data_IF_455421391776
#
_entry.id   IF_455421391776
#
_cell.length_a   1.000
_cell.length_b   1.000
_cell.length_c   1.000
_cell.angle_alpha   90.00
_cell.angle_beta   90.00
_cell.angle_gamma   90.00
#
_symmetry.space_group_name_H-M   'P 1'
#
loop_
_entity.id
_entity.type
_entity.pdbx_description
1 polymer ?
#
# COMPACT_ATOMS: atom_id res chain seq x y z
N UNK A 1 -8.00 4.14 -17.19
CA UNK A 1 -8.33 4.65 -15.99
C UNK A 1 -7.16 3.74 -14.69
N UNK A 2 -7.09 4.24 -13.74
CA UNK A 2 -6.75 3.75 -12.79
C UNK A 2 -7.98 3.15 -11.47
N UNK A 3 -7.84 2.25 -10.99
CA UNK A 3 -8.61 1.44 -9.99
C UNK A 3 -9.39 2.72 -9.20
N UNK A 4 -8.52 3.31 -8.73
CA UNK A 4 -8.83 4.78 -7.64
C UNK A 4 -9.97 5.79 -8.47
N UNK A 5 -9.95 5.38 -10.08
CA UNK A 5 -10.30 6.52 -10.58
C UNK A 5 -11.28 6.18 -10.58
N UNK A 6 -12.04 4.08 -11.17
CA UNK A 6 -13.12 3.81 -11.46
C UNK A 6 -14.12 3.62 -10.34
N UNK A 7 -13.81 3.82 -8.64
CA UNK A 7 -14.08 3.45 -7.46
C UNK A 7 -15.02 5.30 -7.68
N UNK A 8 -14.04 6.24 -7.75
CA UNK A 8 -14.56 7.89 -7.84
C UNK A 8 -15.66 7.96 -8.45
N UNK A 9 -15.44 7.44 -9.66
CA UNK A 9 -16.87 7.47 -10.66
C UNK A 9 -17.59 7.18 -9.91
N UNK A 10 -17.85 5.57 -10.03
CA UNK A 10 -18.74 4.63 -9.19
C UNK A 10 -19.71 5.74 -8.45
N UNK A 11 -18.50 6.17 -7.10
CA UNK A 11 -19.22 6.98 -6.04
C UNK A 11 -19.73 7.92 -6.37
N UNK A 12 -19.61 8.97 -7.18
CA UNK A 12 -20.27 10.12 -7.85
C UNK A 12 -21.51 9.82 -8.50
N UNK A 13 -21.49 8.60 -9.26
CA UNK A 13 -22.93 8.26 -9.80
C UNK A 13 -23.59 7.81 -8.79
N UNK A 14 -23.11 7.28 -7.77
CA UNK A 14 -23.87 6.73 -6.52
C UNK A 14 -24.50 7.48 -5.37
N UNK A 15 -23.92 9.10 -5.21
CA UNK A 15 -23.88 9.99 -4.64
C UNK A 15 -25.07 10.68 -5.54
N UNK A 16 -25.20 10.60 -6.81
CA UNK A 16 -26.28 11.10 -7.90
C UNK A 16 -25.51 12.82 -7.92
N UNK A 17 -24.53 13.08 -7.59
CA UNK A 17 -23.50 14.26 -7.70
C UNK A 17 -24.16 15.22 -8.86
N UNK A 18 -24.36 14.74 -9.87
CA UNK A 18 -24.51 15.09 -11.43
C UNK A 18 -26.02 15.66 -11.95
N UNK A 19 -26.93 15.00 -10.65
CA UNK A 19 -28.32 15.40 -11.07
C UNK A 19 -28.84 16.44 -10.47
N UNK A 20 -29.22 17.52 -11.17
CA UNK A 20 -29.66 18.62 -10.59
C UNK A 20 -31.18 18.55 -10.53
N UNK A 21 -32.00 17.52 -10.79
CA UNK A 21 -33.45 17.92 -10.11
C UNK A 21 -33.44 17.12 -9.08
N UNK A 22 -32.58 16.39 -8.31
CA UNK A 22 -32.95 15.87 -6.79
C UNK A 22 -32.90 16.64 -5.93
N UNK A 23 -34.08 17.74 -6.00
CA UNK A 23 -34.25 18.47 -4.64
C UNK A 23 -34.70 18.26 -3.21
N UNK A 24 -34.98 16.86 -3.10
CA UNK A 24 -35.21 16.56 -2.20
C UNK A 24 -34.55 15.70 -0.99
N UNK A 25 -35.43 15.52 0.00
CA UNK A 25 -34.80 14.74 1.23
C UNK A 25 -32.81 14.64 1.24
N UNK A 26 -32.69 13.44 1.04
CA UNK A 26 -31.50 13.49 1.64
C UNK A 26 -30.31 14.18 0.52
N UNK A 27 -30.65 14.18 -0.73
CA UNK A 27 -30.41 14.39 -1.95
C UNK A 27 -30.04 16.25 -2.17
N UNK A 28 -31.14 16.86 -1.31
CA UNK A 28 -30.88 18.31 -1.15
C UNK A 28 -30.11 18.25 0.01
N UNK A 29 -29.33 18.09 0.87
CA UNK A 29 -27.78 18.40 1.94
C UNK A 29 -26.72 17.71 1.05
N UNK A 30 -26.37 16.47 0.16
CA UNK A 30 -25.55 16.31 -0.64
C UNK A 30 -25.41 17.26 -1.89
N UNK A 31 -26.24 17.82 -2.39
CA UNK A 31 -25.83 18.55 -3.32
C UNK A 31 -25.45 20.21 -2.43
N UNK A 32 -25.88 20.73 -1.56
CA UNK A 32 -25.88 22.03 -0.76
C UNK A 32 -23.99 21.39 -0.53
N UNK A 33 -23.69 20.62 -0.56
CA UNK A 33 -23.08 20.20 0.10
C UNK A 33 -21.47 19.28 -1.02
N UNK A 34 -21.84 19.64 -2.14
CA UNK A 34 -21.11 19.09 -3.28
C UNK A 34 -19.91 19.45 -3.44
N UNK A 35 -19.34 20.57 -2.57
CA UNK A 35 -18.04 20.38 -2.93
C UNK A 35 -17.28 20.03 -1.60
N UNK A 36 -17.73 19.88 -0.68
CA UNK A 36 -17.52 18.69 0.39
C UNK A 36 -17.40 17.69 0.05
N UNK A 37 -17.96 16.64 -0.55
CA UNK A 37 -18.23 15.60 -1.21
C UNK A 37 -17.04 15.60 -2.32
N UNK A 38 -16.88 15.87 -2.90
CA UNK A 38 -16.06 16.14 -4.50
C UNK A 38 -14.77 16.12 -3.73
N UNK A 39 -14.34 17.29 -2.61
CA UNK A 39 -13.06 17.37 -2.49
C UNK A 39 -12.83 15.87 -0.98
N UNK A 40 -13.63 15.27 -0.66
CA UNK A 40 -13.70 13.83 -0.14
C UNK A 40 -12.96 12.76 -0.94
N UNK A 41 -13.94 12.77 -1.99
CA UNK A 41 -13.67 11.65 -2.87
C UNK A 41 -12.50 11.91 -3.74
N UNK A 42 -11.53 12.79 -4.05
CA UNK A 42 -10.60 13.63 -4.74
C UNK A 42 -9.41 13.22 -4.37
N UNK A 43 -9.67 14.17 -2.82
CA UNK A 43 -8.20 14.01 -2.22
C UNK A 43 -8.35 13.57 -0.76
N UNK A 44 -9.51 13.20 0.20
CA UNK A 44 -9.40 12.84 1.49
C UNK A 44 -9.28 11.71 1.27
N UNK A 45 -10.01 10.42 0.53
CA UNK A 45 -10.38 9.24 0.34
C UNK A 45 -9.30 8.57 -0.16
N UNK A 46 -7.98 9.52 -1.03
CA UNK A 46 -6.82 8.79 -1.58
C UNK A 46 -6.26 8.79 -0.77
N UNK A 47 -5.63 9.67 0.12
CA UNK A 47 -5.16 10.28 1.37
C UNK A 47 -5.24 9.33 2.64
N UNK A 48 -6.44 8.79 3.22
CA UNK A 48 -7.07 8.47 4.25
C UNK A 48 -6.61 6.73 4.18
N UNK A 49 -6.58 6.48 2.62
CA UNK A 49 -6.44 5.08 2.58
C UNK A 49 -5.25 5.16 2.48
N UNK A 50 -3.91 6.35 1.96
CA UNK A 50 -2.69 6.23 1.98
C UNK A 50 -2.17 5.61 3.49
N UNK A 51 -2.93 6.53 4.11
CA UNK A 51 -2.23 7.15 5.51
C UNK A 51 -2.39 5.33 6.76
N UNK A 52 -4.20 4.34 5.99
CA UNK A 52 -4.61 3.47 7.12
C UNK A 52 -3.27 2.53 6.20
N UNK A 53 -2.85 2.45 5.09
CA UNK A 53 -2.20 0.87 4.67
C UNK A 53 -0.41 1.60 5.40
N UNK A 54 -0.07 2.77 5.20
CA UNK A 54 1.27 3.12 5.91
C UNK A 54 0.91 3.12 7.45
N UNK A 55 0.18 3.29 8.21
CA UNK A 55 0.10 2.68 9.74
C UNK A 55 -0.39 1.19 9.82
N UNK A 56 -1.07 0.43 8.83
CA UNK A 56 -0.34 -0.58 9.16
C UNK A 56 0.71 -1.89 8.38
N UNK A 57 1.33 -0.91 7.91
CA UNK A 57 2.70 -1.64 7.17
C UNK A 57 4.01 -0.73 7.80
N UNK A 58 3.76 0.42 8.19
CA UNK A 58 4.53 1.63 8.76
C UNK A 58 5.83 1.02 10.04
N UNK A 59 5.23 0.49 10.68
CA UNK A 59 5.99 0.54 12.51
C UNK A 59 6.50 -0.76 11.86
N UNK A 60 5.69 -1.89 11.20
CA UNK A 60 6.70 -2.92 11.23
C UNK A 60 7.70 -2.82 9.90
N UNK A 61 7.25 -2.29 8.87
CA UNK A 61 8.48 -1.86 7.60
C UNK A 61 9.50 -1.25 8.41
N UNK A 62 9.54 -0.40 9.04
CA UNK A 62 10.51 0.93 10.05
C UNK A 62 11.09 -0.07 10.69
N UNK A 63 10.93 -1.15 11.61
CA UNK A 63 11.68 -2.02 12.22
C UNK A 63 12.22 -2.92 11.44
N UNK A 64 11.88 -3.43 10.58
CA UNK A 64 12.52 -4.56 9.13
C UNK A 64 13.64 -3.72 8.43
N UNK A 65 12.95 -2.29 8.00
CA UNK A 65 14.31 -1.54 7.23
C UNK A 65 15.71 -1.53 8.47
N UNK A 66 15.30 -1.42 10.03
CA UNK A 66 16.27 -0.84 10.60
C UNK A 66 17.04 -2.35 10.57
N UNK A 67 16.54 -2.95 11.09
CA UNK A 67 17.08 -4.43 11.21
C UNK A 67 17.98 -5.15 9.69
N UNK A 68 17.37 -4.71 8.84
CA UNK A 68 17.97 -5.28 7.72
C UNK A 68 19.43 -4.98 7.13
N UNK A 69 19.05 -2.93 7.36
CA UNK A 69 20.22 -2.44 7.41
C UNK A 69 21.33 -2.51 8.91
N UNK A 70 21.13 -2.91 9.81
CA UNK A 70 21.61 -3.20 10.74
C UNK A 70 22.66 -4.81 10.51
N UNK A 71 22.06 -5.62 9.73
CA UNK A 71 22.77 -6.85 9.14
C UNK A 71 23.37 -6.91 8.46
N UNK A 72 23.33 -6.20 7.19
CA UNK A 72 23.79 -5.37 6.28
C UNK A 72 25.01 -5.06 6.76
N UNK A 73 25.15 -3.71 7.73
CA UNK A 73 26.47 -3.45 8.09
C UNK A 73 27.17 -4.02 9.31
N UNK A 74 26.67 -5.22 9.91
CA UNK A 74 27.55 -6.33 10.23
C UNK A 74 28.49 -6.83 9.16
N UNK A 75 27.38 -7.72 8.74
CA UNK A 75 28.10 -8.39 7.43
C UNK A 75 29.10 -7.51 6.54
N UNK A 76 28.89 -6.19 6.44
CA UNK A 76 30.09 -5.65 5.95
C UNK A 76 30.96 -5.62 6.78
N UNK A 77 31.18 -5.18 7.85
CA UNK A 77 31.88 -5.06 9.10
C UNK A 77 32.92 -6.71 9.45
N UNK A 78 32.03 -7.43 9.52
CA UNK A 78 32.44 -8.86 10.28
C UNK A 78 32.53 -9.85 9.55
N UNK A 79 32.18 -9.96 8.35
CA UNK A 79 32.14 -10.86 6.98
C UNK A 79 33.33 -10.07 5.76
N UNK A 80 33.05 -9.11 5.16
CA UNK A 80 34.00 -8.59 3.92
C UNK A 80 33.12 -7.13 3.55
N UNK A 81 33.63 -6.73 3.17
CA UNK A 81 33.30 -5.05 2.84
C UNK A 81 32.40 -5.11 1.42
N UNK A 82 33.00 -6.23 0.52
CA UNK A 82 32.55 -6.23 -0.84
C UNK A 82 31.53 -7.69 -0.65
N UNK A 83 30.75 -8.45 0.80
CA UNK A 83 29.97 -9.63 0.87
C UNK A 83 28.65 -8.97 0.34
N UNK A 84 28.54 -8.25 0.14
CA UNK A 84 26.99 -7.45 -0.32
C UNK A 84 27.19 -6.37 -1.49
N UNK A 85 26.67 -6.76 -2.56
CA UNK A 85 26.46 -5.70 -4.05
C UNK A 85 26.10 -4.84 -3.68
N UNK A 86 25.81 -3.50 -4.74
CA UNK A 86 25.24 -2.39 -4.14
C UNK A 86 23.69 -2.67 -3.94
N UNK A 87 23.29 -3.18 -5.49
CA UNK A 87 21.49 -3.29 -4.83
C UNK A 87 21.13 -4.54 -3.85
N UNK A 88 22.18 -4.66 -2.64
CA UNK A 88 22.01 -5.33 -1.34
C UNK A 88 21.59 -6.71 -1.80
N UNK A 89 21.89 -7.16 -2.77
CA UNK A 89 22.07 -8.98 -3.26
C UNK A 89 23.24 -9.13 -2.43
N UNK A 90 22.90 -10.48 -2.02
CA UNK A 90 24.78 -11.14 -1.43
C UNK A 90 25.45 -11.88 -2.57
N UNK A 91 27.13 -11.23 -2.42
CA UNK A 91 27.91 -11.77 -2.94
C UNK A 91 28.38 -13.20 -2.84
N UNK A 92 27.27 -14.46 -3.46
CA UNK A 92 27.77 -15.73 -2.65
C UNK A 92 28.76 -16.42 -3.26
N UNK A 93 29.84 -15.81 -4.18
CA UNK A 93 30.67 -16.50 -4.75
C UNK A 93 32.01 -16.04 -3.53
N UNK A 94 31.63 -15.02 -2.64
CA UNK A 94 32.80 -14.48 -1.64
C UNK A 94 32.60 -15.55 -0.86
N UNK A 95 34.50 -15.54 -0.90
CA UNK A 95 35.05 -17.31 0.42
C UNK A 95 35.06 -17.07 1.90
N UNK A 96 34.04 -15.30 2.09
CA UNK A 96 34.05 -15.44 3.42
C UNK A 96 32.57 -15.65 4.37
N UNK A 97 31.51 -16.89 3.03
CA UNK A 97 30.44 -17.17 3.96
C UNK A 97 31.00 -18.60 3.64
N UNK A 98 32.49 -19.31 3.49
CA UNK A 98 32.40 -20.45 3.95
C UNK A 98 32.15 -20.66 5.74
N UNK A 99 32.68 -19.76 6.26
CA UNK A 99 32.31 -19.77 7.53
C UNK A 99 30.98 -19.90 7.96
N UNK A 100 30.83 -20.98 8.49
CA UNK A 100 29.33 -21.25 9.22
C UNK A 100 29.06 -19.90 9.85
N UNK A 101 29.31 -19.17 10.54
CA UNK A 101 28.80 -17.48 11.35
C UNK A 101 28.48 -16.83 10.60
N UNK A 102 29.48 -16.95 8.92
CA UNK A 102 29.06 -15.87 8.06
C UNK A 102 27.59 -16.23 7.57
N UNK A 103 27.48 -17.79 7.15
CA UNK A 103 26.21 -18.38 6.34
C UNK A 103 25.28 -17.86 7.19
N UNK A 104 24.99 -18.00 8.70
CA UNK A 104 24.05 -18.02 9.50
C UNK A 104 23.63 -16.29 9.16
N UNK A 105 24.63 -15.52 9.35
CA UNK A 105 24.46 -13.74 9.36
C UNK A 105 23.66 -13.17 8.17
N UNK A 106 23.67 -14.19 6.69
CA UNK A 106 23.30 -13.96 5.42
C UNK A 106 21.87 -14.52 5.18
N UNK A 107 21.78 -15.45 5.98
CA UNK A 107 20.75 -16.25 5.68
C UNK A 107 19.45 -15.65 6.83
N UNK A 108 20.07 -14.49 7.74
CA UNK A 108 19.11 -13.69 8.45
C UNK A 108 18.77 -12.69 8.00
N UNK A 109 20.03 -12.42 7.05
CA UNK A 109 19.73 -11.22 6.46
C UNK A 109 18.57 -11.39 5.05
N UNK A 110 19.26 -12.61 4.21
CA UNK A 110 17.97 -12.79 3.34
C UNK A 110 16.53 -12.51 3.88
N UNK A 111 16.52 -13.65 4.82
CA UNK A 111 14.87 -13.77 5.75
C UNK A 111 14.41 -12.62 5.82
N UNK A 112 14.87 -12.02 6.91
CA UNK A 112 14.37 -10.23 6.88
C UNK A 112 14.59 -8.93 5.33
N UNK A 113 15.03 -9.09 4.75
CA UNK A 113 15.04 -9.02 3.10
C UNK A 113 13.59 -9.19 2.19
N UNK A 114 13.50 -10.44 2.76
CA UNK A 114 12.11 -11.02 2.09
C UNK A 114 11.02 -10.60 2.77
N UNK A 115 11.17 -10.80 4.32
CA UNK A 115 9.68 -9.90 5.14
C UNK A 115 9.88 -8.78 4.26
N UNK A 116 10.31 -8.42 4.40
CA UNK A 116 10.66 -7.02 3.83
C UNK A 116 9.67 -6.34 2.67
N UNK A 117 10.51 -7.06 1.34
CA UNK A 117 9.97 -6.96 0.70
C UNK A 117 8.14 -7.81 0.50
N UNK A 118 8.29 -8.56 1.36
CA UNK A 118 6.34 -8.75 1.56
C UNK A 118 5.37 -8.30 2.16
N UNK A 119 6.17 -7.01 3.10
CA UNK A 119 5.20 -5.71 3.52
C UNK A 119 5.64 -4.74 2.33
N UNK A 120 6.33 -4.67 1.57
CA UNK A 120 6.33 -3.89 0.29
C UNK A 120 5.46 -4.21 -0.73
N UNK A 121 4.93 -5.75 -0.66
CA UNK A 121 4.34 -6.70 -1.42
C UNK A 121 2.33 -5.72 -1.32
N UNK A 122 2.51 -6.20 -0.38
CA UNK A 122 1.04 -5.81 0.62
C UNK A 122 0.29 -3.85 -0.04
N UNK A 123 1.76 -3.06 -0.64
CA UNK A 123 1.41 -2.13 -0.62
C UNK A 123 0.89 -2.08 -2.07
N UNK A 124 1.60 -2.64 -2.94
CA UNK A 124 0.91 -2.62 -4.37
C UNK A 124 -0.63 -3.35 -4.46
N UNK A 125 -1.34 -3.76 -3.24
CA UNK A 125 -2.33 -4.73 -3.59
C UNK A 125 -3.96 -3.22 -2.40
N UNK A 126 -3.05 -2.00 -2.51
CA UNK A 126 -3.85 -0.88 -2.85
C UNK A 126 -4.96 -0.48 -3.87
N UNK A 127 -4.35 -1.01 -5.19
CA UNK A 127 -4.90 -0.74 -6.31
C UNK A 127 -6.13 -2.46 -6.13
N UNK A 128 -5.93 -3.11 -5.58
CA UNK A 128 -7.12 -4.33 -5.27
C UNK A 128 -8.18 -3.91 -4.04
N UNK A 129 -7.60 -3.16 -2.76
CA UNK A 129 -8.63 -2.93 -2.18
C UNK A 129 -9.70 -1.28 -2.91
N UNK A 130 -8.95 -0.73 -4.15
CA UNK A 130 -10.11 0.38 -4.79
C UNK A 130 -10.83 -0.26 -5.73
N UNK A 131 -10.02 -1.99 -6.32
CA UNK A 131 -11.09 -2.61 -7.24
C UNK A 131 -12.72 -2.98 -6.47
N UNK A 132 -11.72 -4.07 -5.02
CA UNK A 132 -12.53 -4.59 -4.23
C UNK A 132 -13.88 -3.65 -3.78
N UNK A 133 -13.40 -2.61 -3.68
CA UNK A 133 -14.94 -1.56 -3.25
C UNK A 133 -15.88 -1.55 -4.29
N UNK A 134 -14.73 -1.29 -5.48
CA UNK A 134 -15.92 -0.91 -6.76
C UNK A 134 -16.49 -2.32 -6.62
N UNK A 135 -15.91 -3.44 -6.88
CA UNK A 135 -17.00 -4.29 -7.00
C UNK A 135 -17.94 -4.79 -6.09
N UNK A 136 -17.48 -4.43 -5.22
CA UNK A 136 -18.75 -4.28 -3.77
C UNK A 136 -19.65 -3.15 -4.28
N UNK A 137 -19.74 -2.15 -4.01
CA UNK A 137 -20.59 -0.94 -4.39
C UNK A 137 -21.05 -1.30 -5.84
N UNK A 138 -20.55 -1.67 -6.94
CA UNK A 138 -21.28 -2.14 -7.77
C UNK A 138 -22.07 -3.31 -8.08
N UNK A 139 -21.81 -4.27 -7.65
CA UNK A 139 -22.54 -5.39 -6.75
C UNK A 139 -23.99 -4.57 -6.38
N UNK A 140 -23.77 -4.07 -5.38
CA UNK A 140 -25.13 -3.77 -4.73
C UNK A 140 -25.69 -2.64 -5.06
N UNK A 141 -25.31 -1.88 -6.18
CA UNK A 141 -26.18 -0.93 -5.98
C UNK A 141 -26.84 -0.68 -7.71
N UNK A 142 -27.94 -0.65 -8.22
CA UNK A 142 -28.36 -0.46 -9.32
C UNK A 142 -29.81 0.40 -9.21
N UNK A 143 -29.45 1.26 -10.24
CA UNK A 143 -30.22 2.76 -10.52
C UNK A 143 -31.09 3.44 -9.47
N UNK A 144 -29.64 3.67 -8.42
CA UNK A 144 -30.32 4.47 -7.30
C UNK A 144 -30.89 4.03 -6.28
N UNK A 145 -30.85 2.60 -6.22
CA UNK A 145 -31.08 1.64 -4.65
C UNK A 145 -29.97 0.88 -4.88
N UNK A 146 -30.04 0.38 -3.31
CA UNK A 146 -29.31 -0.56 -2.87
C UNK A 146 -30.01 -1.84 -2.52
N UNK A 147 -29.94 -2.85 -3.38
CA UNK A 147 -29.94 -4.49 -3.62
C UNK A 147 -30.16 -5.50 -2.47
#
# INVERSE_FOLDING_TARGET
>A
MSALGQLQSLLRDLFQLDQADLDFGLYRLLHLKRQEVEAFLTEQLPRRVEAAFQAAAGEERATLEKEVSELASRIRKEVAENALLEDGEANRDHPAFQAKVARELLDAYEAKRRQLQSVQATEAQKADVFNHLYAFFSRYYEAGDFI
#
